data_IF_708680525037
#
_entry.id   IF_708680525037
#
_cell.length_a   1.000
_cell.length_b   1.000
_cell.length_c   1.000
_cell.angle_alpha   90.00
_cell.angle_beta   90.00
_cell.angle_gamma   90.00
#
_symmetry.space_group_name_H-M   'P 1'
#
loop_
_entity.id
_entity.type
_entity.pdbx_description
1 polymer ?
#
# COMPACT_ATOMS: atom_id res chain seq x y z
N UNK A 1 -25.75 54.46 -9.09
CA UNK A 1 -25.29 53.69 -9.31
C UNK A 1 -23.90 53.77 -9.97
N UNK A 2 -24.08 54.10 -11.14
CA UNK A 2 -22.66 54.50 -11.80
C UNK A 2 -21.29 54.68 -11.24
N UNK A 3 -21.10 55.20 -10.27
CA UNK A 3 -20.24 56.04 -9.55
C UNK A 3 -19.69 54.76 -8.59
N UNK A 4 -20.49 54.05 -7.78
CA UNK A 4 -20.01 52.47 -7.07
C UNK A 4 -19.40 51.47 -7.85
N UNK A 5 -19.55 51.27 -9.08
CA UNK A 5 -18.86 50.53 -10.07
C UNK A 5 -18.26 51.20 -10.53
N UNK A 6 -17.80 52.29 -10.76
CA UNK A 6 -16.35 53.09 -11.22
C UNK A 6 -15.36 52.56 -10.06
N UNK A 7 -15.47 52.89 -8.93
CA UNK A 7 -15.20 52.67 -7.65
C UNK A 7 -14.84 50.98 -7.98
N UNK A 8 -15.66 50.37 -8.01
CA UNK A 8 -14.70 48.72 -8.04
C UNK A 8 -14.34 48.27 -9.03
N UNK A 9 -14.12 49.31 -10.21
CA UNK A 9 -13.64 48.99 -11.27
C UNK A 9 -12.05 49.36 -11.00
N UNK A 10 -11.71 50.43 -10.46
CA UNK A 10 -10.80 50.49 -9.78
C UNK A 10 -10.24 50.25 -9.13
N UNK A 11 -10.74 49.42 -8.01
CA UNK A 11 -10.04 48.57 -7.17
C UNK A 11 -9.79 47.37 -7.47
N UNK A 12 -10.73 46.44 -8.55
CA UNK A 12 -10.22 45.80 -9.29
C UNK A 12 -8.94 45.65 -9.73
N UNK A 13 -8.99 46.82 -10.83
CA UNK A 13 -7.80 47.28 -11.84
C UNK A 13 -6.49 47.02 -10.50
N UNK A 14 -6.41 47.95 -9.51
CA UNK A 14 -5.36 48.12 -8.45
C UNK A 14 -4.92 46.67 -7.98
N UNK A 15 -5.58 46.04 -7.68
CA UNK A 15 -5.65 44.38 -6.81
C UNK A 15 -5.03 43.64 -8.02
N UNK A 16 -5.25 43.96 -9.27
CA UNK A 16 -5.19 43.06 -10.70
C UNK A 16 -3.17 43.51 -11.40
N UNK A 17 -3.35 45.41 -11.21
CA UNK A 17 -1.73 45.52 -10.83
C UNK A 17 -0.49 45.58 -9.80
N UNK A 18 -1.20 45.47 -8.32
CA UNK A 18 -0.08 44.76 -7.69
C UNK A 18 -0.10 42.97 -7.39
N UNK A 19 -1.04 42.15 -7.96
CA UNK A 19 -0.88 40.94 -8.13
C UNK A 19 0.11 40.92 -9.42
N UNK A 20 0.08 41.55 -10.59
CA UNK A 20 1.19 41.74 -11.52
C UNK A 20 2.23 41.84 -11.28
N UNK A 21 2.46 42.83 -10.41
CA UNK A 21 4.17 43.52 -10.13
C UNK A 21 4.59 42.50 -9.27
N UNK A 22 3.59 42.04 -8.32
CA UNK A 22 4.05 41.00 -7.25
C UNK A 22 5.04 39.24 -8.34
N UNK A 23 4.10 38.96 -9.22
CA UNK A 23 4.57 37.93 -9.74
C UNK A 23 5.85 38.54 -10.58
N UNK A 24 5.57 39.55 -11.34
CA UNK A 24 6.95 39.77 -11.86
C UNK A 24 8.05 40.13 -11.11
N UNK A 25 8.05 40.85 -9.57
CA UNK A 25 9.08 40.44 -8.57
C UNK A 25 9.60 39.34 -8.18
N UNK A 26 8.34 38.32 -8.25
CA UNK A 26 8.72 36.76 -7.87
C UNK A 26 9.68 36.19 -9.11
N UNK A 27 9.20 36.24 -10.46
CA UNK A 27 9.74 36.07 -11.33
C UNK A 27 11.30 36.54 -11.56
N UNK A 28 11.14 37.61 -11.25
CA UNK A 28 13.05 37.95 -11.55
C UNK A 28 13.73 37.51 -10.21
N UNK A 29 12.99 37.72 -8.99
CA UNK A 29 14.04 36.73 -8.14
C UNK A 29 14.11 35.12 -7.96
N UNK A 30 13.19 34.74 -9.10
CA UNK A 30 13.35 33.36 -9.19
C UNK A 30 14.78 33.25 -10.78
N UNK A 31 14.34 34.15 -11.49
CA UNK A 31 15.39 34.34 -12.43
C UNK A 31 17.05 34.63 -11.87
N UNK A 32 17.11 35.46 -10.95
CA UNK A 32 17.94 36.14 -10.32
C UNK A 32 18.87 34.63 -9.15
N UNK A 33 18.06 33.75 -8.76
CA UNK A 33 18.10 32.66 -7.62
C UNK A 33 18.82 31.92 -9.18
N UNK A 34 18.25 31.58 -10.25
CA UNK A 34 18.37 30.28 -11.14
C UNK A 34 20.23 30.90 -11.62
N UNK A 35 20.30 32.09 -12.05
CA UNK A 35 21.49 33.07 -12.72
C UNK A 35 22.36 32.76 -10.80
N UNK A 36 22.12 33.15 -10.17
CA UNK A 36 23.15 32.61 -9.14
C UNK A 36 23.53 31.06 -8.53
N UNK A 37 22.79 30.30 -8.87
CA UNK A 37 23.33 28.88 -8.96
C UNK A 37 24.38 28.14 -9.47
N UNK A 38 25.25 27.74 -8.89
CA UNK A 38 26.76 27.78 -9.60
C UNK A 38 26.54 26.33 -10.37
N UNK A 39 26.97 26.49 -11.91
CA UNK A 39 26.78 24.99 -12.37
C UNK A 39 27.18 23.75 -11.83
N UNK A 40 28.60 23.91 -11.20
CA UNK A 40 29.01 22.79 -10.28
C UNK A 40 27.93 22.23 -9.21
N UNK A 41 27.54 23.06 -8.76
CA UNK A 41 26.71 22.84 -7.57
C UNK A 41 25.65 22.06 -7.69
N UNK A 42 24.83 22.68 -9.04
CA UNK A 42 23.49 22.14 -10.16
C UNK A 42 23.58 21.05 -10.31
N UNK A 43 25.48 20.46 -11.21
CA UNK A 43 25.36 19.44 -11.16
C UNK A 43 25.61 18.10 -10.37
N UNK A 44 26.03 18.54 -9.05
CA UNK A 44 25.96 18.03 -7.93
C UNK A 44 24.95 17.73 -6.90
N UNK A 45 24.29 18.94 -7.02
CA UNK A 45 22.71 18.16 -6.38
C UNK A 45 21.88 17.08 -7.66
N UNK A 46 21.93 17.75 -8.96
CA UNK A 46 21.19 16.48 -9.92
C UNK A 46 21.94 14.85 -9.67
N UNK A 47 22.91 15.22 -9.61
CA UNK A 47 23.77 13.44 -9.74
C UNK A 47 22.85 13.10 -8.33
N UNK A 48 23.36 13.61 -6.72
CA UNK A 48 22.72 13.33 -5.52
C UNK A 48 21.17 12.73 -5.38
N UNK A 49 19.76 13.49 -6.79
CA UNK A 49 19.11 13.26 -6.97
C UNK A 49 18.65 12.05 -7.68
N UNK A 50 19.64 12.47 -8.76
CA UNK A 50 19.81 10.90 -9.48
C UNK A 50 19.62 9.33 -8.93
N UNK A 51 20.99 9.36 -7.80
CA UNK A 51 21.26 8.77 -7.12
C UNK A 51 20.56 7.98 -6.00
N UNK A 52 19.81 9.46 -5.53
CA UNK A 52 18.35 8.82 -4.37
C UNK A 52 16.99 7.95 -5.27
N UNK A 53 16.88 8.46 -6.28
CA UNK A 53 15.71 8.12 -7.32
C UNK A 53 16.38 6.55 -8.04
N UNK A 54 16.92 6.64 -8.26
CA UNK A 54 17.69 5.55 -8.98
C UNK A 54 17.87 4.37 -7.88
N UNK A 55 18.14 4.36 -6.40
CA UNK A 55 18.05 3.57 -5.43
C UNK A 55 16.67 3.31 -4.70
N UNK A 56 15.91 4.64 -4.67
CA UNK A 56 14.24 4.62 -4.78
C UNK A 56 13.38 3.05 -5.38
N UNK A 57 14.01 3.71 -7.34
CA UNK A 57 13.74 2.62 -8.12
C UNK A 57 13.76 1.47 -8.12
N UNK A 58 15.06 0.69 -7.39
CA UNK A 58 15.56 -0.50 -7.44
C UNK A 58 15.28 -0.86 -5.99
N UNK A 59 14.91 -0.42 -5.22
CA UNK A 59 14.23 -0.94 -3.67
C UNK A 59 12.60 -0.88 -4.23
N UNK A 60 11.61 -0.59 -5.36
CA UNK A 60 10.67 -0.76 -5.68
C UNK A 60 10.30 -1.97 -5.81
N UNK A 61 11.68 -1.78 -6.96
CA UNK A 61 11.81 -3.15 -8.01
C UNK A 61 11.84 -4.55 -7.20
N UNK A 62 12.52 -4.84 -5.81
CA UNK A 62 12.79 -5.09 -5.23
C UNK A 62 11.91 -5.98 -4.36
N UNK A 63 11.50 -5.13 -3.90
CA UNK A 63 9.88 -5.35 -2.94
C UNK A 63 8.69 -5.73 -4.06
N UNK A 64 8.69 -5.60 -5.25
CA UNK A 64 7.81 -5.53 -6.40
C UNK A 64 8.33 -7.59 -6.30
N UNK A 65 9.32 -7.89 -6.69
CA UNK A 65 9.78 -9.17 -7.38
C UNK A 65 9.66 -9.97 -5.74
N UNK A 66 10.27 -9.78 -4.44
CA UNK A 66 9.33 -10.22 -3.51
C UNK A 66 7.91 -10.56 -2.84
N UNK A 67 7.24 -9.57 -2.90
CA UNK A 67 6.06 -9.50 -3.08
C UNK A 67 5.19 -10.70 -4.06
N UNK A 68 5.61 -11.33 -5.52
CA UNK A 68 5.42 -11.61 -6.30
C UNK A 68 5.47 -12.76 -5.84
N UNK A 69 6.73 -13.80 -5.32
CA UNK A 69 7.27 -14.13 -5.22
C UNK A 69 6.36 -14.93 -3.68
N UNK A 70 6.21 -14.02 -2.99
CA UNK A 70 5.30 -14.33 -1.62
C UNK A 70 3.77 -14.71 -1.97
N UNK A 71 3.29 -14.04 -2.70
CA UNK A 71 1.95 -14.30 -3.55
C UNK A 71 1.74 -15.67 -4.37
N UNK A 72 2.98 -16.09 -4.48
CA UNK A 72 3.13 -17.94 -5.85
C UNK A 72 3.39 -18.29 -4.88
N UNK A 73 3.98 -18.33 -3.18
CA UNK A 73 3.74 -18.95 -2.11
C UNK A 73 2.87 -19.34 -1.60
N UNK A 74 1.83 -18.57 -1.25
CA UNK A 74 0.26 -18.84 -0.32
C UNK A 74 -0.58 -19.16 -1.46
N UNK A 75 -0.47 -18.62 -2.73
CA UNK A 75 -1.50 -19.50 -3.78
C UNK A 75 -0.78 -20.71 -3.71
N UNK A 76 0.07 -21.19 -3.66
CA UNK A 76 0.63 -22.78 -3.54
C UNK A 76 -0.04 -23.48 -2.37
N UNK A 77 0.39 -23.27 -1.61
CA UNK A 77 -0.18 -23.24 -0.07
C UNK A 77 -1.60 -23.39 -0.16
N UNK A 78 -2.58 -22.30 -0.92
CA UNK A 78 -4.27 -22.59 -0.68
C UNK A 78 -4.32 -23.49 -1.89
N UNK A 79 -3.87 -23.47 -2.69
CA UNK A 79 -4.16 -24.69 -3.05
C UNK A 79 -3.96 -26.19 -2.81
N UNK A 80 -2.93 -26.04 -2.18
CA UNK A 80 -2.37 -27.89 -1.40
C UNK A 80 -3.37 -28.17 -0.48
N UNK A 81 -3.98 -26.60 0.43
CA UNK A 81 -5.25 -26.81 1.52
C UNK A 81 -6.47 -26.73 0.85
N UNK A 82 -6.71 -26.75 -0.33
CA UNK A 82 -8.25 -26.59 -0.99
C UNK A 82 -8.37 -28.20 -1.80
N UNK A 83 -6.74 -28.58 -2.00
CA UNK A 83 -7.49 -29.94 -2.94
C UNK A 83 -7.18 -31.28 -1.78
N UNK A 84 -6.62 -30.98 -0.78
CA UNK A 84 -6.48 -31.87 0.57
C UNK A 84 -7.93 -31.44 1.17
N UNK A 85 -8.42 -30.65 1.29
CA UNK A 85 -10.32 -30.57 1.87
C UNK A 85 -11.08 -31.72 0.92
N UNK A 86 -10.61 -31.15 -0.50
CA UNK A 86 -11.93 -31.68 -1.62
C UNK A 86 -11.44 -33.50 -1.87
N UNK A 87 -10.27 -33.65 -1.47
CA UNK A 87 -9.78 -34.94 -1.55
C UNK A 87 -10.25 -35.62 -0.17
N UNK A 88 -10.19 -35.15 1.19
CA UNK A 88 -11.15 -35.42 2.13
C UNK A 88 -12.49 -35.78 1.76
N UNK A 89 -13.18 -34.95 1.58
CA UNK A 89 -14.50 -35.19 0.94
C UNK A 89 -14.80 -35.88 0.20
N UNK A 90 -14.13 -36.29 -0.87
CA UNK A 90 -14.61 -37.04 -2.28
C UNK A 90 -14.31 -38.83 -1.41
N UNK A 91 -13.69 -38.92 -0.30
CA UNK A 91 -13.68 -39.86 0.36
C UNK A 91 -14.95 -40.26 1.59
N UNK A 92 -15.88 -39.28 1.67
CA UNK A 92 -16.61 -39.08 2.80
C UNK A 92 -16.58 -38.50 3.95
N UNK A 93 -15.36 -37.95 4.51
CA UNK A 93 -14.80 -37.34 5.63
C UNK A 93 -14.69 -36.08 5.19
N UNK A 94 -16.20 -35.58 6.01
CA UNK A 94 -16.40 -33.62 6.16
C UNK A 94 -16.34 -33.50 7.51
N UNK A 95 -15.75 -32.06 7.87
CA UNK A 95 -15.40 -31.95 8.84
C UNK A 95 -16.52 -30.59 9.45
N UNK A 96 -17.83 -30.19 8.35
CA UNK A 96 -18.85 -29.75 8.18
C UNK A 96 -19.63 -29.86 9.43
N UNK A 97 -19.33 -30.60 10.39
CA UNK A 97 -20.30 -31.01 11.31
C UNK A 97 -19.56 -31.00 13.06
N UNK A 98 -18.39 -30.89 13.14
CA UNK A 98 -17.31 -30.66 13.85
C UNK A 98 -16.39 -31.74 14.16
N UNK A 99 -16.30 -32.48 13.44
CA UNK A 99 -15.35 -33.28 13.20
C UNK A 99 -13.75 -33.48 13.29
N UNK A 100 -13.17 -34.18 14.10
CA UNK A 100 -11.66 -33.66 14.19
C UNK A 100 -10.76 -34.65 12.95
N UNK A 101 -11.42 -34.87 11.76
CA UNK A 101 -10.86 -35.30 10.25
C UNK A 101 -12.20 -35.04 9.69
N UNK A 102 -12.06 -34.17 8.36
CA UNK A 102 -12.29 -34.25 7.25
C UNK A 102 -12.02 -32.81 6.77
N UNK A 103 -12.55 -33.07 5.55
CA UNK A 103 -12.84 -31.15 4.75
C UNK A 103 -13.62 -30.82 5.01
N UNK A 104 -13.50 -29.38 4.60
CA UNK A 104 -14.93 -28.51 4.81
C UNK A 104 -15.33 -27.80 3.64
N UNK A 105 -16.42 -27.64 2.97
CA UNK A 105 -16.68 -26.83 2.23
C UNK A 105 -16.28 -25.80 1.60
N UNK A 106 -15.63 -24.90 3.07
CA UNK A 106 -14.90 -23.50 2.73
C UNK A 106 -13.12 -23.90 1.69
N UNK A 107 -12.98 -25.24 1.86
CA UNK A 107 -11.81 -25.72 1.88
C UNK A 107 -10.63 -25.77 3.10
N UNK A 108 -10.77 -25.38 4.36
CA UNK A 108 -10.39 -26.31 5.76
C UNK A 108 -10.28 -27.48 5.66
N UNK A 109 -9.45 -28.12 6.29
CA UNK A 109 -8.66 -29.27 6.52
C UNK A 109 -8.33 -29.67 8.25
N UNK A 110 -9.37 -30.42 8.61
CA UNK A 110 -8.95 -30.86 9.82
C UNK A 110 -8.33 -32.35 10.37
N UNK A 111 -7.27 -32.33 10.50
CA UNK A 111 -5.77 -33.18 10.05
C UNK A 111 -4.91 -33.30 11.50
N UNK A 112 -5.47 -34.46 12.00
CA UNK A 112 -4.52 -34.59 13.55
C UNK A 112 -4.49 -34.07 14.48
N UNK A 113 -5.52 -33.02 14.87
CA UNK A 113 -5.85 -32.24 15.49
C UNK A 113 -4.96 -30.91 15.45
N UNK A 114 -4.72 -30.76 13.86
CA UNK A 114 -4.26 -29.34 13.57
C UNK A 114 -5.60 -29.16 12.46
N UNK A 115 -5.81 -27.79 12.94
CA UNK A 115 -6.54 -27.27 11.44
C UNK A 115 -5.88 -26.36 10.63
N UNK A 116 -5.89 -26.70 9.26
CA UNK A 116 -5.49 -25.80 7.84
C UNK A 116 -6.23 -25.26 7.35
N UNK A 117 -5.97 -23.83 6.78
CA UNK A 117 -6.80 -22.91 6.59
C UNK A 117 -6.45 -22.41 5.26
N UNK A 118 -6.83 -22.67 4.03
CA UNK A 118 -6.57 -21.55 2.80
C UNK A 118 -6.63 -20.15 3.09
N UNK A 119 -5.53 -19.62 2.63
CA UNK A 119 -5.07 -18.32 2.84
C UNK A 119 -5.28 -17.58 1.37
N UNK A 120 -5.46 -16.57 1.61
CA UNK A 120 -5.53 -15.18 0.53
C UNK A 120 -4.03 -14.46 0.11
N UNK A 121 -3.24 -14.53 -0.79
CA UNK A 121 -2.19 -14.19 -0.83
C UNK A 121 -2.70 -12.64 -0.74
N UNK A 122 -3.79 -12.00 -1.35
CA UNK A 122 -4.31 -10.40 -1.38
C UNK A 122 -4.44 -9.92 0.40
N UNK A 123 -5.36 -10.35 1.21
CA UNK A 123 -5.51 -10.17 2.30
C UNK A 123 -4.07 -10.15 3.57
N UNK A 124 -3.35 -11.04 2.87
CA UNK A 124 -1.71 -10.98 3.66
C UNK A 124 -1.28 -9.99 3.20
N UNK A 125 -0.43 -9.73 1.67
CA UNK A 125 0.31 -8.78 1.60
C UNK A 125 -0.27 -7.33 2.03
N UNK A 126 -1.85 -7.13 1.97
CA UNK A 126 -2.81 -5.76 2.53
C UNK A 126 -2.49 -5.55 3.98
N UNK A 127 -2.03 -6.56 4.18
CA UNK A 127 -2.40 -6.75 6.37
C UNK A 127 -0.28 -6.48 6.56
N UNK A 128 0.09 -7.09 5.71
CA UNK A 128 1.62 -6.69 5.89
C UNK A 128 1.89 -5.23 5.38
N UNK A 129 1.26 -4.59 4.23
CA UNK A 129 1.41 -3.12 4.02
C UNK A 129 1.17 -2.48 5.29
N UNK A 130 0.03 -2.49 5.86
CA UNK A 130 -0.63 -1.73 6.83
C UNK A 130 0.06 -1.96 7.69
N UNK A 131 0.27 -3.15 8.63
CA UNK A 131 1.60 -3.45 9.61
C UNK A 131 2.87 -2.35 9.28
N UNK A 132 3.42 -2.68 8.37
CA UNK A 132 4.68 -2.11 7.91
C UNK A 132 4.08 -0.19 8.06
N UNK A 133 3.45 0.61 7.41
CA UNK A 133 3.03 1.57 7.15
C UNK A 133 2.53 2.22 8.81
N UNK A 134 2.10 1.41 9.61
CA UNK A 134 1.54 2.25 10.90
C UNK A 134 2.59 2.20 11.70
N UNK A 135 4.03 1.26 11.53
CA UNK A 135 5.23 0.76 12.10
C UNK A 135 5.79 2.33 12.11
N UNK A 136 5.69 3.06 10.87
CA UNK A 136 6.58 4.20 10.61
C UNK A 136 5.64 5.31 10.86
N UNK A 137 4.11 5.50 10.68
CA UNK A 137 3.27 6.53 11.13
C UNK A 137 1.84 5.83 11.55
N UNK A 138 1.38 5.58 12.64
CA UNK A 138 0.24 5.52 13.11
C UNK A 138 -1.14 6.35 12.76
N UNK A 139 -0.55 7.44 12.44
CA UNK A 139 -1.70 8.40 11.73
C UNK A 139 -1.86 8.12 10.46
N UNK A 140 -1.07 7.71 9.42
CA UNK A 140 -1.34 7.67 7.82
C UNK A 140 -2.84 6.85 7.78
N UNK A 141 -3.76 7.33 7.05
CA UNK A 141 -4.89 6.40 6.50
C UNK A 141 -4.68 5.08 6.02
N UNK A 142 -3.66 4.80 5.01
CA UNK A 142 -3.54 3.46 5.23
C UNK A 142 -3.23 2.44 6.42
N UNK A 143 -2.66 3.35 7.64
CA UNK A 143 -2.47 2.78 8.86
C UNK A 143 -3.90 2.13 9.69
N UNK A 144 -4.84 3.47 9.41
CA UNK A 144 -5.92 2.86 9.95
C UNK A 144 -7.02 2.11 9.10
N UNK A 145 -6.66 2.19 7.85
CA UNK A 145 -7.94 0.81 6.89
C UNK A 145 -8.13 -0.09 8.08
N UNK A 146 -9.30 -0.12 7.78
CA UNK A 146 -10.19 -1.43 8.46
C UNK A 146 -10.26 -2.50 7.74
N UNK A 147 -9.32 -3.51 7.31
CA UNK A 147 -9.34 -4.12 6.22
C UNK A 147 -10.48 -5.88 6.60
N UNK A 148 -11.90 -5.03 7.11
CA UNK A 148 -12.64 -6.04 7.60
C UNK A 148 -13.81 -6.76 6.55
N UNK A 149 -13.38 -6.23 5.06
CA UNK A 149 -14.68 -6.59 4.25
C UNK A 149 -14.14 -6.98 2.89
N UNK A 150 -12.35 -7.89 2.70
CA UNK A 150 -12.38 -8.05 1.43
C UNK A 150 -12.21 -9.57 2.04
N UNK A 151 -12.37 -10.29 3.14
CA UNK A 151 -12.41 -12.13 3.50
C UNK A 151 -12.91 -12.03 4.69
N UNK A 152 -13.12 -13.54 4.39
CA UNK A 152 -14.47 -14.02 5.61
C UNK A 152 -12.94 -14.39 6.84
N UNK A 153 -14.07 -14.70 7.73
CA UNK A 153 -13.24 -15.01 9.66
C UNK A 153 -11.95 -15.96 9.05
N UNK A 154 -12.05 -16.93 8.15
CA UNK A 154 -11.35 -18.07 8.03
C UNK A 154 -10.10 -17.51 7.22
N UNK A 155 -10.61 -16.46 6.55
CA UNK A 155 -8.98 -15.87 5.57
C UNK A 155 -8.39 -15.11 6.77
N UNK A 156 -8.70 -14.46 7.85
CA UNK A 156 -8.76 -13.52 8.70
C UNK A 156 -7.48 -14.38 9.54
N UNK A 157 -8.25 -15.60 9.89
CA UNK A 157 -7.33 -16.70 10.74
C UNK A 157 -6.20 -17.12 10.39
N UNK A 158 -6.39 -17.29 9.09
CA UNK A 158 -5.11 -17.91 8.18
C UNK A 158 -3.88 -16.93 8.20
N UNK A 159 -4.39 -15.88 7.92
CA UNK A 159 -3.67 -14.66 7.78
C UNK A 159 -2.75 -14.63 8.94
N UNK A 160 -3.40 -14.47 10.39
CA UNK A 160 -2.55 -14.22 11.24
C UNK A 160 -1.97 -15.13 11.75
N UNK A 161 -2.39 -16.19 11.66
CA UNK A 161 -1.30 -17.85 11.79
C UNK A 161 -0.14 -17.55 10.89
N UNK A 162 0.06 -17.25 9.57
CA UNK A 162 1.01 -17.37 8.93
C UNK A 162 1.77 -16.08 9.42
N UNK A 163 1.38 -14.77 9.99
CA UNK A 163 2.19 -13.78 10.29
C UNK A 163 2.83 -13.54 11.31
N UNK A 164 2.19 -14.62 12.75
CA UNK A 164 3.03 -14.91 13.71
C UNK A 164 4.06 -16.02 13.54
N UNK A 165 3.97 -17.08 12.79
CA UNK A 165 4.84 -18.02 11.94
C UNK A 165 6.11 -17.34 11.85
N UNK A 166 5.96 -15.91 10.90
CA UNK A 166 6.43 -15.77 10.44
C UNK A 166 8.01 -14.94 11.35
N UNK A 167 6.86 -14.35 12.76
CA UNK A 167 7.57 -13.35 13.55
C UNK A 167 8.59 -14.12 14.36
N UNK A 168 8.31 -15.58 14.52
CA UNK A 168 9.12 -16.72 14.97
C UNK A 168 10.03 -16.58 14.80
N UNK A 169 10.69 -16.53 13.55
CA UNK A 169 12.01 -16.55 13.15
C UNK A 169 13.16 -15.62 13.30
#
# INVERSE_FOLDING_TARGET
MARAEAHAARDRLRHLRTRFAAEQAAGRARQAAEGGFPGKERAAVTRRLEAARDEAAAAVAAVQRAAAEALAKVAAYDSVVRAAAAGLKGRGLSADGGQELGGTAGGVVHLSGVVWRPADGGALLGAVMQSAVAARDARHPLAQLRWGQLGGLAEKTARDELLSKAAER
#
